data_IF_358934742100
#
_entry.id   IF_358934742100
#
_cell.length_a   1.000
_cell.length_b   1.000
_cell.length_c   1.000
_cell.angle_alpha   90.00
_cell.angle_beta   90.00
_cell.angle_gamma   90.00
#
_symmetry.space_group_name_H-M   'P 1'
#
loop_
_entity.id
_entity.type
_entity.pdbx_description
1 polymer ?
#
# COMPACT_ATOMS: atom_id res chain seq x y z
N UNK A 1 41.19 55.43 -26.06
CA UNK A 1 39.90 54.60 -25.72
C UNK A 1 40.54 52.97 -25.48
N UNK A 2 40.78 52.87 -24.42
CA UNK A 2 40.89 51.13 -24.97
C UNK A 2 40.02 50.38 -24.27
N UNK A 3 39.69 49.20 -24.98
CA UNK A 3 38.33 48.33 -25.04
C UNK A 3 38.69 47.47 -23.52
N UNK A 4 37.78 47.48 -22.37
CA UNK A 4 38.19 46.34 -20.98
C UNK A 4 37.67 45.50 -22.15
N UNK A 5 38.27 44.47 -22.46
CA UNK A 5 37.82 43.31 -22.69
C UNK A 5 37.21 42.43 -20.79
N UNK A 6 35.95 42.13 -21.15
CA UNK A 6 35.43 41.81 -19.91
C UNK A 6 35.94 40.26 -20.18
N UNK A 7 36.39 40.11 -19.51
CA UNK A 7 36.61 38.49 -19.20
C UNK A 7 35.73 38.08 -18.56
N UNK A 8 34.68 36.84 -18.66
CA UNK A 8 33.53 36.94 -17.40
C UNK A 8 34.42 36.10 -16.31
N UNK A 9 33.87 36.47 -14.96
CA UNK A 9 34.37 36.12 -13.92
C UNK A 9 34.46 35.00 -13.75
N UNK A 10 35.23 33.79 -12.77
CA UNK A 10 35.24 32.60 -12.57
C UNK A 10 33.86 32.17 -12.04
N UNK A 11 33.45 32.73 -11.72
CA UNK A 11 31.34 32.64 -11.54
C UNK A 11 31.15 32.40 -12.50
N UNK A 12 30.86 33.39 -13.49
CA UNK A 12 30.29 33.24 -14.51
C UNK A 12 30.50 31.86 -15.23
N UNK A 13 31.79 31.89 -15.48
CA UNK A 13 32.55 30.51 -15.99
C UNK A 13 32.06 29.26 -15.18
N UNK A 14 31.72 29.07 -13.75
CA UNK A 14 31.56 27.88 -12.85
C UNK A 14 29.73 27.86 -13.28
N UNK A 15 29.24 28.90 -13.79
CA UNK A 15 27.89 29.01 -13.68
C UNK A 15 27.44 28.38 -14.60
N UNK A 16 28.18 28.73 -16.11
CA UNK A 16 28.55 28.49 -17.36
C UNK A 16 28.25 26.84 -17.79
N UNK A 17 29.74 26.82 -16.74
CA UNK A 17 30.01 24.66 -16.72
C UNK A 17 29.07 23.79 -16.25
N UNK A 18 28.46 24.45 -14.94
CA UNK A 18 27.66 24.14 -14.28
C UNK A 18 26.25 23.38 -14.99
N UNK A 19 25.66 24.46 -16.44
CA UNK A 19 24.39 25.09 -16.86
C UNK A 19 24.95 23.91 -18.08
N UNK A 20 26.09 23.43 -18.34
CA UNK A 20 26.41 22.81 -19.52
C UNK A 20 25.99 21.37 -19.05
N UNK A 21 27.12 20.96 -18.09
CA UNK A 21 26.70 19.62 -17.44
C UNK A 21 25.64 19.46 -17.18
N UNK A 22 24.24 19.87 -16.13
CA UNK A 22 23.00 19.52 -16.36
C UNK A 22 22.40 19.64 -17.13
N UNK A 23 22.25 20.06 -18.51
CA UNK A 23 21.85 20.19 -19.65
C UNK A 23 21.89 18.69 -20.42
N UNK A 24 23.64 18.46 -20.65
CA UNK A 24 23.95 17.36 -20.66
C UNK A 24 23.14 15.88 -20.07
N UNK A 25 23.00 16.14 -18.97
CA UNK A 25 22.86 15.03 -18.30
C UNK A 25 21.14 14.85 -17.62
N UNK A 26 20.31 16.04 -18.72
CA UNK A 26 19.27 16.18 -18.64
C UNK A 26 18.46 15.34 -19.86
N UNK A 27 19.28 15.67 -21.63
CA UNK A 27 19.06 15.39 -22.69
C UNK A 27 19.55 13.56 -22.55
N UNK A 28 20.53 13.52 -21.99
CA UNK A 28 20.82 11.85 -21.71
C UNK A 28 20.17 10.81 -20.93
N UNK A 29 19.33 11.47 -20.11
CA UNK A 29 18.04 10.25 -19.09
C UNK A 29 16.86 10.65 -20.02
N UNK A 30 16.74 11.76 -20.41
CA UNK A 30 15.50 11.77 -21.36
C UNK A 30 15.41 10.73 -22.51
N UNK A 31 16.47 10.72 -23.26
CA UNK A 31 17.17 9.74 -24.10
C UNK A 31 16.99 8.70 -23.52
N UNK A 32 17.60 8.38 -22.88
CA UNK A 32 17.42 6.97 -22.00
C UNK A 32 15.96 6.63 -21.90
N UNK A 33 15.27 7.09 -21.24
CA UNK A 33 13.60 7.24 -21.21
C UNK A 33 13.01 6.82 -22.16
N UNK A 34 13.27 7.78 -23.22
CA UNK A 34 12.52 7.47 -24.11
C UNK A 34 13.07 6.01 -25.22
N UNK A 35 13.68 5.89 -25.27
CA UNK A 35 14.29 4.42 -25.56
C UNK A 35 13.94 3.38 -24.65
N UNK A 36 13.44 3.12 -23.33
CA UNK A 36 12.89 2.69 -22.76
C UNK A 36 11.29 2.78 -22.95
N UNK A 37 10.85 3.70 -23.25
CA UNK A 37 9.73 3.30 -23.60
C UNK A 37 9.39 2.84 -25.02
N UNK A 38 10.02 3.14 -25.98
CA UNK A 38 10.03 2.76 -27.29
C UNK A 38 9.81 1.24 -27.03
N UNK A 39 11.13 0.39 -26.09
CA UNK A 39 10.96 -0.68 -26.47
C UNK A 39 10.12 -1.46 -25.07
N UNK A 40 9.23 -0.71 -24.29
CA UNK A 40 8.59 -1.66 -23.14
C UNK A 40 7.43 -2.38 -23.64
N UNK A 41 7.07 -1.83 -25.14
CA UNK A 41 5.95 -2.86 -25.28
C UNK A 41 6.26 -4.09 -25.39
N UNK A 42 7.28 -4.27 -26.27
CA UNK A 42 7.85 -5.85 -26.43
C UNK A 42 9.01 -6.31 -25.72
N UNK A 43 8.93 -5.26 -24.24
CA UNK A 43 10.43 -5.99 -23.96
C UNK A 43 10.21 -5.95 -22.12
N UNK A 44 10.07 -6.93 -21.90
CA UNK A 44 9.26 -6.96 -20.28
C UNK A 44 10.50 -6.42 -19.75
N UNK A 45 11.55 -6.42 -19.29
CA UNK A 45 12.80 -5.93 -18.76
C UNK A 45 13.03 -4.46 -18.67
N UNK A 46 12.59 -3.92 -19.79
CA UNK A 46 12.75 -2.24 -20.45
C UNK A 46 11.32 -1.71 -19.79
N UNK A 47 9.90 -2.36 -19.73
CA UNK A 47 9.03 -1.42 -19.23
C UNK A 47 9.09 -1.85 -17.59
N UNK A 48 9.93 -3.23 -16.74
CA UNK A 48 10.01 -2.78 -15.89
C UNK A 48 10.85 -1.91 -14.97
N UNK A 49 11.91 -1.33 -15.96
CA UNK A 49 13.33 -0.33 -15.32
C UNK A 49 12.27 0.85 -15.81
N UNK A 50 11.52 1.23 -16.61
CA UNK A 50 10.88 2.29 -17.50
C UNK A 50 10.09 2.42 -15.93
N UNK A 51 8.92 1.64 -15.64
CA UNK A 51 7.86 2.34 -14.48
C UNK A 51 8.91 1.87 -13.39
N UNK A 52 9.39 1.35 -12.98
CA UNK A 52 10.63 1.65 -11.57
C UNK A 52 11.38 3.05 -11.64
N UNK A 53 11.44 3.48 -13.08
CA UNK A 53 12.26 4.64 -13.07
C UNK A 53 11.11 6.06 -12.75
N UNK A 54 9.64 5.86 -13.51
CA UNK A 54 8.41 6.55 -13.41
C UNK A 54 8.23 6.53 -12.13
N UNK A 55 8.23 5.32 -11.46
CA UNK A 55 7.59 5.67 -10.22
C UNK A 55 8.55 6.12 -8.65
N UNK A 56 9.38 6.06 -9.06
CA UNK A 56 10.83 6.44 -8.16
C UNK A 56 10.87 8.29 -8.59
N UNK A 57 10.71 8.58 -9.45
CA UNK A 57 10.74 9.98 -9.96
C UNK A 57 9.47 10.47 -9.38
N UNK A 58 8.01 10.04 -9.70
CA UNK A 58 6.92 10.51 -9.04
C UNK A 58 6.75 10.43 -7.36
N UNK A 59 7.61 9.46 -6.77
CA UNK A 59 7.80 9.71 -5.34
C UNK A 59 8.99 11.06 -5.29
N UNK A 60 9.46 11.21 -5.59
CA UNK A 60 10.34 12.15 -5.61
C UNK A 60 9.82 13.22 -5.48
N UNK A 61 9.17 13.62 -7.09
CA UNK A 61 8.43 14.78 -7.31
C UNK A 61 6.95 14.99 -5.99
N UNK A 62 6.41 13.81 -5.95
CA UNK A 62 5.25 14.57 -5.15
C UNK A 62 5.84 14.23 -3.13
N UNK A 63 6.98 14.31 -3.61
CA UNK A 63 7.79 14.54 -1.84
C UNK A 63 8.30 16.06 -1.59
N UNK A 64 8.35 16.67 -2.93
CA UNK A 64 8.80 18.08 -3.11
C UNK A 64 7.11 18.72 -2.84
N UNK A 65 6.34 18.12 -3.84
CA UNK A 65 5.06 19.00 -3.80
C UNK A 65 5.02 18.27 -2.42
N UNK A 66 4.75 17.63 -1.53
CA UNK A 66 4.57 16.90 -0.49
C UNK A 66 4.26 18.52 0.45
N UNK A 67 6.03 18.95 0.36
CA UNK A 67 6.11 20.15 1.19
C UNK A 67 5.71 21.20 1.10
N UNK A 68 5.06 21.35 -0.17
CA UNK A 68 4.65 23.01 -0.67
C UNK A 68 3.19 23.05 -0.40
N UNK A 69 2.10 21.35 -0.31
CA UNK A 69 1.07 21.58 -0.33
C UNK A 69 1.06 21.49 1.55
N UNK A 70 1.74 20.61 2.16
CA UNK A 70 1.79 20.89 3.92
C UNK A 70 1.93 21.86 3.94
N UNK A 71 3.04 23.35 3.48
CA UNK A 71 2.84 24.39 4.11
C UNK A 71 1.53 25.22 3.15
N UNK A 72 1.21 25.51 2.73
CA UNK A 72 -0.01 25.91 2.28
C UNK A 72 -1.52 25.56 3.24
N UNK A 73 -1.25 24.34 3.24
CA UNK A 73 -2.50 23.81 3.94
C UNK A 73 -2.62 23.61 5.35
N UNK A 74 -1.25 23.85 6.03
CA UNK A 74 -0.78 24.18 7.62
C UNK A 74 -1.21 25.64 7.48
N UNK A 75 -1.22 27.20 6.88
CA UNK A 75 -2.00 27.97 6.69
C UNK A 75 -3.81 28.12 7.09
N UNK A 76 -4.08 27.15 5.64
CA UNK A 76 -5.80 27.00 6.31
C UNK A 76 -6.43 26.32 7.52
N UNK A 77 -6.49 26.90 8.63
CA UNK A 77 -7.60 26.48 9.50
C UNK A 77 -7.96 25.01 9.41
N UNK A 78 -8.31 23.89 10.06
CA UNK A 78 -8.78 23.16 9.97
C UNK A 78 -8.25 21.79 8.58
N UNK A 79 -7.38 22.01 7.93
CA UNK A 79 -7.05 21.93 6.80
C UNK A 79 -5.75 20.44 6.54
N UNK A 80 -4.98 20.73 7.56
CA UNK A 80 -3.48 20.07 8.06
C UNK A 80 -3.70 18.79 8.08
N UNK A 81 -4.91 18.05 8.82
CA UNK A 81 -5.30 16.52 8.40
C UNK A 81 -5.75 15.69 7.21
N UNK A 82 -6.12 16.83 6.27
CA UNK A 82 -6.30 16.39 4.69
C UNK A 82 -5.00 16.63 3.97
N UNK A 83 -3.78 16.81 4.19
CA UNK A 83 -2.66 16.85 3.55
C UNK A 83 -2.52 15.76 2.60
N UNK A 84 -2.23 14.47 3.77
CA UNK A 84 -1.97 13.18 3.72
C UNK A 84 -2.92 12.70 2.19
N UNK A 85 -4.48 12.93 2.57
CA UNK A 85 -5.38 12.41 0.83
C UNK A 85 -4.80 13.29 0.21
N UNK A 86 -4.67 14.41 -0.07
CA UNK A 86 -4.21 15.66 -1.40
C UNK A 86 -3.00 14.87 -1.95
N UNK A 87 -1.88 14.52 -0.89
CA UNK A 87 -0.44 14.23 -1.70
C UNK A 87 -0.55 12.75 -1.71
N UNK A 88 -1.41 12.08 -1.35
CA UNK A 88 -1.55 10.24 -1.82
C UNK A 88 -2.24 10.21 -3.14
N UNK A 89 -3.31 11.37 -3.31
CA UNK A 89 -4.28 11.16 -4.41
C UNK A 89 -3.29 12.13 -5.90
N UNK A 90 -2.60 13.01 -5.53
CA UNK A 90 -1.72 13.10 -6.52
C UNK A 90 -0.45 12.59 -6.89
N UNK A 91 -0.29 11.53 -6.33
CA UNK A 91 0.45 10.33 -6.17
C UNK A 91 0.15 9.31 -6.54
N UNK A 92 -0.95 9.27 -6.81
CA UNK A 92 -2.13 7.78 -7.64
C UNK A 92 -2.41 8.26 -8.99
N UNK A 93 -2.44 9.63 -8.92
CA UNK A 93 -2.82 10.38 -10.55
C UNK A 93 -1.34 10.86 -10.88
N UNK A 94 -0.52 11.05 -10.68
CA UNK A 94 0.54 11.16 -11.35
C UNK A 94 1.14 9.72 -11.69
N UNK A 95 1.69 8.98 -10.59
CA UNK A 95 2.37 7.78 -11.06
C UNK A 95 1.66 6.47 -11.48
N UNK A 96 0.48 6.77 -10.79
CA UNK A 96 -0.57 5.87 -11.40
C UNK A 96 -0.98 5.58 -12.96
N UNK A 97 -1.00 6.83 -12.89
CA UNK A 97 -1.68 6.87 -14.39
C UNK A 97 0.19 6.68 -15.47
N UNK A 98 0.98 7.40 -15.04
CA UNK A 98 1.96 6.89 -15.95
C UNK A 98 2.64 5.39 -15.83
N UNK A 99 2.40 4.81 -14.99
CA UNK A 99 2.61 3.00 -14.78
C UNK A 99 1.35 2.06 -15.30
N UNK A 100 0.32 2.76 -15.70
CA UNK A 100 -1.28 2.31 -16.03
C UNK A 100 -1.83 1.06 -14.66
N UNK A 101 -1.25 1.93 -13.39
CA UNK A 101 -2.00 1.23 -12.63
C UNK A 101 -3.10 1.75 -11.95
N UNK A 102 -4.24 1.42 -12.21
CA UNK A 102 -5.65 1.55 -11.53
C UNK A 102 -6.04 0.18 -10.53
N UNK A 103 -6.86 1.32 -9.73
CA UNK A 103 -7.48 0.33 -8.36
C UNK A 103 -9.28 0.67 -8.83
N UNK A 104 -9.93 -0.61 -9.00
CA UNK A 104 -11.25 -0.36 -8.88
C UNK A 104 -11.60 -0.55 -7.01
N UNK A 105 -12.81 -0.26 -6.74
CA UNK A 105 -13.06 0.32 -4.72
C UNK A 105 -14.03 -0.42 -4.59
N UNK A 106 -14.47 -0.72 -4.30
CA UNK A 106 -16.07 -1.61 -3.25
C UNK A 106 -15.90 -1.03 -2.13
N UNK A 107 -16.82 -0.87 -1.26
CA UNK A 107 -17.10 -0.36 0.30
C UNK A 107 -16.26 0.95 0.09
N UNK A 108 -15.87 2.09 -0.10
CA UNK A 108 -15.58 3.16 0.16
C UNK A 108 -16.61 4.05 0.87
N UNK A 109 -18.06 3.51 0.88
CA UNK A 109 -18.63 4.15 1.67
C UNK A 109 -18.42 3.98 3.13
N UNK A 110 -18.06 3.02 3.56
CA UNK A 110 -17.91 2.49 4.89
C UNK A 110 -17.11 3.44 5.48
N UNK A 111 -16.36 4.65 5.09
CA UNK A 111 -15.45 5.40 6.10
C UNK A 111 -16.19 6.36 5.95
N UNK A 112 -17.14 6.47 5.75
CA UNK A 112 -17.89 7.86 6.17
C UNK A 112 -18.99 7.21 7.11
N UNK A 113 -19.35 5.81 7.11
CA UNK A 113 -20.60 5.16 7.78
C UNK A 113 -19.77 5.41 9.57
N UNK A 114 -18.43 5.20 9.12
CA UNK A 114 -17.61 5.37 10.77
C UNK A 114 -16.42 5.74 10.95
N UNK A 115 -16.42 6.90 11.13
CA UNK A 115 -15.29 8.32 11.78
C UNK A 115 -15.33 9.33 12.91
N UNK A 116 -14.27 8.71 14.22
CA UNK A 116 -13.21 8.10 13.87
C UNK A 116 -12.98 6.80 13.59
N UNK A 117 -11.88 5.87 13.24
CA UNK A 117 -11.59 4.46 12.54
C UNK A 117 -10.04 4.31 13.04
N UNK A 118 -9.57 3.00 13.25
CA UNK A 118 -8.51 2.19 13.50
C UNK A 118 -8.71 1.71 11.62
N UNK A 119 -8.09 2.19 10.89
CA UNK A 119 -8.50 1.53 9.06
C UNK A 119 -7.31 0.56 9.15
N UNK A 120 -7.24 -0.49 8.99
CA UNK A 120 -6.19 -1.57 9.11
C UNK A 120 -5.89 -2.17 7.17
N UNK A 121 -4.76 -1.78 7.06
CA UNK A 121 -4.53 -2.60 5.38
C UNK A 121 -3.81 -3.51 5.43
N UNK A 122 -4.21 -4.84 4.71
CA UNK A 122 -2.48 -5.48 3.96
C UNK A 122 -1.28 -4.95 3.55
N UNK A 123 -0.45 -5.40 3.82
CA UNK A 123 0.66 -4.62 3.58
C UNK A 123 1.73 -5.77 2.54
N UNK A 124 1.85 -5.07 1.21
CA UNK A 124 2.60 -6.58 0.27
C UNK A 124 3.61 -6.08 -0.14
N UNK A 125 3.82 -4.72 -0.71
CA UNK A 125 5.08 -4.28 -0.96
C UNK A 125 5.15 -2.75 -1.56
N UNK A 126 5.74 -2.15 -1.82
CA UNK A 126 6.21 -0.97 -1.70
C UNK A 126 5.01 -0.06 -3.14
N UNK A 127 4.43 -0.84 -3.23
CA UNK A 127 2.80 -0.60 -4.77
C UNK A 127 1.69 0.27 -3.64
N UNK A 128 2.16 -0.62 -2.12
CA UNK A 128 0.84 0.14 -1.30
C UNK A 128 0.68 1.51 -1.38
N UNK A 129 1.84 2.31 -1.57
CA UNK A 129 1.53 3.93 -1.66
C UNK A 129 1.28 4.33 -2.80
N UNK A 130 0.63 3.42 -3.99
CA UNK A 130 -0.40 3.97 -5.00
C UNK A 130 -1.98 3.26 -4.49
N UNK A 131 -2.06 2.40 -3.57
CA UNK A 131 -3.27 1.61 -2.90
C UNK A 131 -3.20 2.60 -2.06
N UNK A 132 -2.66 3.53 -1.14
CA UNK A 132 -2.95 4.36 -0.36
C UNK A 132 -3.19 5.80 -1.09
N UNK A 133 -2.74 5.69 -1.77
CA UNK A 133 -2.96 6.52 -2.75
C UNK A 133 -4.49 6.92 -3.80
N UNK A 134 -4.85 5.84 -3.99
CA UNK A 134 -6.41 6.15 -4.32
C UNK A 134 -7.35 5.93 -3.72
N UNK A 135 -6.86 5.40 -2.48
CA UNK A 135 -7.83 5.04 -0.55
C UNK A 135 -7.63 5.86 0.14
N UNK A 136 -6.60 6.74 -0.15
CA UNK A 136 -6.46 7.26 1.71
C UNK A 136 -7.59 8.29 2.03
N UNK A 137 -8.40 8.31 3.32
CA UNK A 137 -9.65 9.14 3.64
C UNK A 137 -8.96 10.58 3.91
N UNK A 138 -10.16 11.49 3.93
CA UNK A 138 -9.89 12.56 4.52
C UNK A 138 -9.90 12.67 6.02
N UNK A 139 -9.08 13.37 6.54
CA UNK A 139 -8.79 13.11 8.61
C UNK A 139 -8.24 12.55 8.91
N UNK A 140 -7.20 11.52 8.10
CA UNK A 140 -6.59 10.37 8.76
C UNK A 140 -5.31 10.46 8.65
N UNK A 141 -4.61 9.55 9.35
CA UNK A 141 -2.97 9.69 9.47
C UNK A 141 -2.74 8.24 9.13
N UNK A 142 -1.33 8.47 9.22
CA UNK A 142 -0.79 7.04 8.69
C UNK A 142 0.18 6.45 10.07
N UNK A 143 0.67 5.44 10.03
CA UNK A 143 1.03 5.13 11.13
C UNK A 143 2.66 4.86 10.01
N UNK A 144 3.74 5.02 10.51
CA UNK A 144 4.94 5.12 10.10
C UNK A 144 6.08 4.60 10.47
N UNK A 145 6.90 3.89 9.91
CA UNK A 145 8.65 3.42 10.54
C UNK A 145 9.26 5.02 11.00
N UNK A 146 9.84 4.78 11.72
CA UNK A 146 10.63 6.57 12.37
C UNK A 146 11.56 6.53 11.75
N UNK A 147 12.28 6.19 10.99
CA UNK A 147 13.64 6.27 10.00
C UNK A 147 13.27 7.12 8.80
N UNK A 148 11.48 6.81 8.60
CA UNK A 148 11.18 7.84 7.76
C UNK A 148 11.08 9.05 7.74
N UNK A 149 10.84 9.41 8.89
CA UNK A 149 10.78 11.16 9.23
C UNK A 149 12.40 11.56 8.66
N UNK A 150 13.36 10.66 8.84
CA UNK A 150 14.59 11.28 8.18
C UNK A 150 15.08 11.67 7.05
N UNK A 151 14.28 10.67 6.30
CA UNK A 151 13.99 10.62 4.42
C UNK A 151 14.09 11.98 4.17
N UNK A 152 15.16 12.51 3.19
CA UNK A 152 15.28 14.18 2.89
C UNK A 152 13.67 14.49 2.41
N UNK A 153 12.67 15.29 2.05
CA UNK A 153 11.82 15.92 1.70
C UNK A 153 10.25 15.25 2.15
N UNK A 154 10.64 13.87 1.81
CA UNK A 154 9.37 12.94 2.41
C UNK A 154 9.26 12.92 4.03
N UNK A 155 10.28 12.73 4.60
CA UNK A 155 10.30 12.79 6.30
C UNK A 155 9.55 14.36 6.83
N UNK A 156 9.88 15.46 5.73
CA UNK A 156 9.52 16.54 6.39
C UNK A 156 7.88 16.82 6.03
N UNK A 157 7.39 16.38 4.74
CA UNK A 157 6.39 16.18 4.95
C UNK A 157 5.45 15.13 5.32
N UNK A 158 5.97 14.06 5.84
CA UNK A 158 4.90 13.41 6.43
C UNK A 158 4.89 13.54 7.57
N UNK A 159 5.30 14.87 8.55
CA UNK A 159 6.00 15.05 9.81
C UNK A 159 4.50 16.33 10.01
N UNK A 160 4.92 17.08 8.97
CA UNK A 160 3.76 18.22 8.20
C UNK A 160 2.87 17.72 8.23
N UNK A 161 2.37 16.45 7.68
CA UNK A 161 0.90 15.98 7.54
C UNK A 161 0.43 15.01 8.61
N UNK A 162 1.24 15.03 9.72
CA UNK A 162 0.62 14.38 10.94
C UNK A 162 1.15 13.05 11.13
N UNK A 163 1.75 12.37 9.95
CA UNK A 163 1.99 10.88 10.16
C UNK A 163 2.22 10.60 12.06
N UNK A 164 2.37 9.33 12.24
CA UNK A 164 2.74 8.52 13.52
C UNK A 164 4.12 7.79 13.23
N UNK A 165 5.03 8.22 13.70
CA UNK A 165 6.45 7.90 13.66
C UNK A 165 6.40 6.86 14.96
N UNK A 166 6.49 5.12 14.24
CA UNK A 166 6.58 4.84 15.64
C UNK A 166 7.99 3.78 15.42
N UNK A 167 9.00 3.54 16.28
CA UNK A 167 9.85 2.84 16.93
C UNK A 167 9.77 1.21 17.02
N UNK A 168 9.30 0.51 15.93
CA UNK A 168 9.52 -0.70 16.00
C UNK A 168 9.83 -1.81 16.85
N UNK A 169 11.00 -1.59 17.49
CA UNK A 169 12.19 -1.96 18.16
C UNK A 169 12.04 -1.75 19.60
N UNK A 170 11.35 -0.60 19.99
CA UNK A 170 10.79 0.14 21.48
C UNK A 170 10.01 -0.10 21.73
N UNK A 171 9.28 -1.23 22.16
CA UNK A 171 7.85 -1.65 22.42
C UNK A 171 7.09 -0.40 23.64
N UNK A 172 8.15 0.37 24.82
CA UNK A 172 7.75 1.06 25.11
C UNK A 172 7.47 2.36 24.56
N UNK A 173 8.23 2.92 24.20
CA UNK A 173 8.02 3.93 22.86
C UNK A 173 6.93 3.62 21.75
N UNK A 174 6.83 2.64 21.44
CA UNK A 174 5.53 2.10 20.35
C UNK A 174 3.71 2.48 21.24
N UNK A 175 4.30 2.20 22.35
CA UNK A 175 2.95 2.03 23.04
C UNK A 175 2.24 3.80 23.26
N UNK A 176 3.23 4.32 24.06
CA UNK A 176 2.85 5.95 24.12
C UNK A 176 2.49 6.08 23.12
N UNK A 177 3.32 6.19 21.65
CA UNK A 177 2.67 6.77 20.57
C UNK A 177 1.20 6.23 20.40
N UNK A 178 0.94 5.17 20.90
CA UNK A 178 -0.12 5.01 20.35
C UNK A 178 -0.97 5.63 21.23
N UNK A 179 -0.75 5.31 22.74
CA UNK A 179 -1.65 6.44 23.36
C UNK A 179 -2.15 7.55 23.69
N UNK A 180 -1.19 8.49 23.30
CA UNK A 180 -1.41 9.77 22.46
C UNK A 180 -2.05 9.93 21.01
N UNK A 181 -1.94 9.14 20.32
CA UNK A 181 -2.99 9.03 19.23
C UNK A 181 -4.83 8.80 19.33
N UNK A 182 -4.20 7.54 20.56
CA UNK A 182 -5.90 6.89 20.81
C UNK A 182 -6.97 8.41 21.73
N UNK A 183 -6.17 9.42 22.26
CA UNK A 183 -6.47 10.12 23.16
C UNK A 183 -6.99 10.86 22.10
N UNK A 184 -6.20 11.61 20.40
CA UNK A 184 -6.89 12.49 19.86
C UNK A 184 -7.47 12.07 18.81
N UNK A 185 -7.98 11.04 18.40
CA UNK A 185 -8.69 9.92 17.45
C UNK A 185 -9.96 10.63 17.86
N UNK A 186 -10.95 10.67 19.45
CA UNK A 186 -11.99 11.41 19.51
C UNK A 186 -12.11 12.75 19.55
N UNK A 187 -10.99 13.79 19.84
CA UNK A 187 -10.92 14.71 19.98
C UNK A 187 -11.13 15.67 18.73
N UNK A 188 -10.33 14.98 17.95
CA UNK A 188 -9.68 15.92 16.25
C UNK A 188 -10.62 15.06 15.22
N UNK A 189 -11.50 14.08 16.15
CA UNK A 189 -12.18 13.00 14.41
C UNK A 189 -10.94 12.48 13.67
N UNK A 190 -9.86 12.13 13.87
CA UNK A 190 -8.68 11.68 13.43
C UNK A 190 -8.85 10.30 13.28
N UNK A 191 -8.98 9.54 11.85
CA UNK A 191 -8.75 8.08 11.93
C UNK A 191 -7.29 8.00 11.43
N UNK A 192 -6.98 6.77 11.88
CA UNK A 192 -5.50 5.99 11.88
C UNK A 192 -5.34 4.58 10.77
N UNK A 193 -4.44 5.22 9.74
CA UNK A 193 -3.71 4.04 8.91
C UNK A 193 -3.14 3.11 9.04
N UNK A 194 -3.00 1.91 9.73
CA UNK A 194 -2.19 0.74 10.07
C UNK A 194 -2.10 -0.39 8.91
N UNK A 195 -0.84 -0.73 9.35
CA UNK A 195 -0.68 -1.99 8.40
C UNK A 195 -0.46 -3.02 9.38
N UNK A 196 -1.26 -3.62 9.82
CA UNK A 196 -1.43 -4.30 11.42
C UNK A 196 -0.17 -5.93 11.58
N UNK A 197 0.10 -6.23 9.80
CA UNK A 197 1.30 -7.19 9.51
C UNK A 197 2.76 -6.25 10.13
N UNK A 198 2.62 -5.05 10.28
CA UNK A 198 4.15 -4.47 10.44
C UNK A 198 5.57 -4.35 10.04
N UNK A 199 5.14 -5.13 8.23
CA UNK A 199 5.85 -5.50 7.32
C UNK A 199 5.59 -5.53 5.98
N UNK A 200 6.08 -5.71 4.84
CA UNK A 200 5.75 -5.99 3.79
C UNK A 200 5.75 -7.55 3.92
N UNK A 201 4.51 -8.05 3.38
CA UNK A 201 4.64 -10.05 3.09
C UNK A 201 5.45 -10.49 1.79
N UNK A 202 5.26 -9.04 0.49
CA UNK A 202 5.82 -9.91 -0.12
C UNK A 202 5.35 -11.35 -1.11
N UNK A 203 4.30 -11.75 -0.28
CA UNK A 203 3.76 -13.30 -0.45
C UNK A 203 3.27 -13.74 -2.18
N UNK A 204 3.10 -14.40 -2.93
CA UNK A 204 3.24 -14.87 -4.10
C UNK A 204 1.93 -15.33 -4.34
N UNK A 205 1.05 -15.74 -2.89
CA UNK A 205 -0.01 -16.72 -2.84
C UNK A 205 -0.34 -15.20 -1.94
N UNK A 206 -2.49 -15.14 -1.91
CA UNK A 206 -3.30 -14.75 -1.54
C UNK A 206 -2.74 -15.06 0.10
N UNK A 207 -2.70 -14.39 0.82
CA UNK A 207 -2.09 -14.94 2.18
C UNK A 207 -1.80 -13.59 2.59
N UNK A 208 -1.96 -13.17 4.51
CA UNK A 208 -1.75 -12.17 5.17
C UNK A 208 -0.50 -12.98 6.37
N UNK A 209 0.75 -12.09 6.88
CA UNK A 209 1.12 -11.95 7.17
C UNK A 209 0.27 -12.08 9.09
N UNK A 210 0.98 -13.02 10.11
CA UNK A 210 0.26 -12.61 11.50
C UNK A 210 0.18 -10.84 11.94
N UNK A 211 -0.72 -10.53 12.34
CA UNK A 211 -1.07 -9.58 12.97
C UNK A 211 -0.85 -9.07 14.40
N UNK A 212 -0.43 -8.14 14.31
CA UNK A 212 0.45 -7.39 15.62
C UNK A 212 -1.18 -6.56 16.10
N UNK A 213 -1.15 -6.77 17.88
CA UNK A 213 -2.00 -6.51 18.31
C UNK A 213 -2.61 -5.07 18.52
N UNK A 214 -1.14 -4.23 18.40
CA UNK A 214 -1.15 -2.99 18.73
C UNK A 214 -2.37 -2.16 18.07
N UNK A 215 -2.69 -2.21 16.92
CA UNK A 215 -3.87 -1.63 16.50
C UNK A 215 -5.63 -1.77 16.88
N UNK A 216 -5.23 -2.66 17.68
CA UNK A 216 -6.82 -3.34 17.77
C UNK A 216 -6.55 -3.27 19.40
N UNK A 217 -5.58 -3.02 20.27
CA UNK A 217 -5.63 -2.46 21.54
C UNK A 217 -5.77 -0.84 21.29
N UNK A 218 -5.57 -0.13 20.21
CA UNK A 218 -5.96 1.18 20.16
C UNK A 218 -7.40 1.62 19.84
N UNK A 219 -7.40 0.50 18.99
CA UNK A 219 -8.98 1.09 18.96
C UNK A 219 -10.09 0.68 20.23
N UNK A 220 -9.81 -0.37 20.38
CA UNK A 220 -10.70 -0.75 21.76
C UNK A 220 -9.71 0.72 22.57
N UNK A 221 -8.72 1.10 23.25
CA UNK A 221 -8.39 1.97 24.42
C UNK A 221 -9.39 3.26 23.71
N UNK A 222 -9.35 3.59 22.18
CA UNK A 222 -10.26 4.74 21.82
C UNK A 222 -11.47 4.63 21.89
N UNK A 223 -12.37 3.27 22.05
CA UNK A 223 -13.43 3.03 21.95
C UNK A 223 -14.23 3.11 20.30
N UNK A 224 -13.44 3.41 19.58
CA UNK A 224 -13.07 3.44 18.07
C UNK A 224 -13.47 2.09 16.80
N UNK A 225 -14.16 2.10 15.91
CA UNK A 225 -14.41 1.22 15.50
C UNK A 225 -12.79 0.82 14.73
N UNK A 226 -12.93 -0.61 14.12
CA UNK A 226 -11.86 -1.20 12.99
C UNK A 226 -12.32 -1.50 12.05
N UNK A 227 -12.01 -0.36 10.36
CA UNK A 227 -12.21 -1.05 9.23
C UNK A 227 -11.16 -1.81 8.84
N UNK A 228 -11.56 -2.88 8.46
CA UNK A 228 -10.32 -3.94 7.27
C UNK A 228 -10.52 -3.22 6.28
N UNK A 229 -9.49 -3.02 5.34
CA UNK A 229 -9.21 -2.36 4.22
C UNK A 229 -8.32 -3.37 3.07
N UNK A 230 -8.87 -4.05 2.12
CA UNK A 230 -7.98 -5.24 1.07
C UNK A 230 -7.67 -4.88 -0.06
N UNK A 231 -6.54 -5.15 -0.34
CA UNK A 231 -6.05 -4.72 -1.53
C UNK A 231 -5.79 -5.96 -1.84
N UNK A 232 -5.90 -6.47 -3.35
CA UNK A 232 -5.83 -7.95 -3.99
C UNK A 232 -4.49 -7.69 -4.25
N UNK A 233 -3.93 -9.35 -4.62
CA UNK A 233 -2.43 -9.49 -4.47
C UNK A 233 -1.55 -8.49 -5.76
N UNK A 234 -0.51 -7.84 -5.85
CA UNK A 234 0.00 -7.45 -6.70
C UNK A 234 0.73 -8.19 -7.53
N UNK A 235 1.19 -9.92 -7.12
CA UNK A 235 1.77 -10.34 -7.63
C UNK A 235 1.65 -10.82 -9.32
N UNK A 236 0.88 -10.71 -9.65
CA UNK A 236 0.51 -10.78 -11.08
C UNK A 236 0.85 -9.59 -12.01
N UNK A 237 1.30 -8.60 -11.12
CA UNK A 237 1.62 -7.05 -12.12
C UNK A 237 2.66 -6.64 -11.65
N UNK A 238 3.34 -7.04 -10.33
CA UNK A 238 3.99 -6.52 -9.35
C UNK A 238 5.48 -7.41 -8.41
N UNK A 239 6.65 -7.65 -9.32
CA UNK A 239 7.71 -8.19 -8.06
C UNK A 239 9.08 -7.17 -8.19
N UNK A 240 9.16 -7.61 -7.06
CA UNK A 240 10.40 -6.38 -6.98
C UNK A 240 12.26 -6.69 -7.41
N UNK A 241 11.74 -7.52 -8.70
CA UNK A 241 12.76 -8.17 -9.61
C UNK A 241 12.80 -8.25 -10.84
N UNK A 242 11.21 -8.35 -11.19
CA UNK A 242 11.54 -8.19 -12.78
C UNK A 242 10.24 -7.55 -13.59
N UNK A 243 9.53 -7.48 -12.72
CA UNK A 243 7.69 -7.57 -13.17
C UNK A 243 7.20 -5.93 -12.36
N UNK A 244 6.94 -5.29 -13.61
CA UNK A 244 6.13 -3.99 -13.38
C UNK A 244 5.47 -3.82 -14.30
N UNK A 245 4.16 -4.50 -14.57
CA UNK A 245 3.03 -4.14 -15.91
C UNK A 245 2.23 -3.62 -15.42
N UNK A 246 1.39 -2.67 -16.58
CA UNK A 246 0.28 -2.05 -16.13
C UNK A 246 -1.04 -3.18 -15.96
N UNK A 247 -1.97 -2.67 -14.74
CA UNK A 247 -3.12 -3.48 -14.66
C UNK A 247 -4.45 -2.96 -13.67
N UNK A 248 -5.71 -3.28 -13.55
CA UNK A 248 -5.97 -3.49 -12.85
C UNK A 248 -6.18 -4.14 -11.24
N UNK A 249 -6.07 -3.01 -10.28
CA UNK A 249 -6.26 -4.13 -8.57
C UNK A 249 -7.31 -3.59 -7.98
N UNK A 250 -8.01 -4.68 -7.09
CA UNK A 250 -9.19 -4.60 -6.53
C UNK A 250 -8.81 -4.06 -5.30
N UNK A 251 -9.87 -3.34 -4.40
CA UNK A 251 -10.10 -2.75 -3.11
C UNK A 251 -11.23 -3.19 -2.66
N UNK A 252 -11.28 -3.69 -1.59
CA UNK A 252 -12.22 -3.79 -0.70
C UNK A 252 -12.29 -3.59 0.68
N UNK A 253 -13.43 -2.08 1.26
CA UNK A 253 -12.75 -1.60 2.16
C UNK A 253 -14.72 -2.47 2.84
N UNK A 254 -13.80 -2.88 3.80
CA UNK A 254 -14.90 -4.00 4.67
C UNK A 254 -15.80 -3.10 5.62
N UNK A 255 -17.14 -3.56 6.24
CA UNK A 255 -18.09 -3.03 7.30
C UNK A 255 -17.13 -2.96 8.58
N UNK A 256 -17.22 -1.82 9.26
CA UNK A 256 -16.89 -1.11 10.73
C UNK A 256 -17.25 -2.64 11.38
N UNK A 257 -16.13 -3.18 12.28
CA UNK A 257 -16.54 -3.61 13.31
C UNK A 257 -16.19 -2.85 14.77
N UNK A 258 -17.61 -2.81 15.38
CA UNK A 258 -17.56 -2.08 16.55
C UNK A 258 -16.60 -2.27 17.79
N UNK A 259 -16.15 -1.70 18.58
CA UNK A 259 -14.99 -1.99 19.59
C UNK A 259 -16.27 -1.16 20.89
N UNK A 260 -17.30 -0.41 21.10
CA UNK A 260 -18.25 -0.39 22.06
C UNK A 260 -17.94 -1.89 22.98
N UNK A 261 -17.63 -1.17 24.00
CA UNK A 261 -17.98 -2.46 25.26
C UNK A 261 -16.79 -3.00 25.19
N UNK A 262 -15.85 -3.03 24.33
CA UNK A 262 -14.37 -4.32 24.25
C UNK A 262 -13.92 -3.76 25.68
N UNK A 263 -13.04 -4.51 26.39
CA UNK A 263 -12.14 -4.49 27.20
C UNK A 263 -10.77 -5.34 26.65
N UNK A 264 -9.65 -4.50 27.02
CA UNK A 264 -8.71 -5.00 26.53
C UNK A 264 -7.97 -5.99 26.06
N UNK A 265 -8.45 -6.96 26.75
CA UNK A 265 -7.92 -8.59 26.46
C UNK A 265 -8.70 -8.79 25.49
N UNK A 266 -9.94 -7.95 24.77
CA UNK A 266 -10.46 -8.64 23.67
C UNK A 266 -9.84 -8.32 22.85
N UNK A 267 -8.32 -7.28 22.55
CA UNK A 267 -7.52 -7.19 20.96
C UNK A 267 -7.69 -8.28 20.84
N UNK A 268 -6.79 -9.50 21.42
CA UNK A 268 -6.49 -10.51 20.27
C UNK A 268 -7.52 -11.40 19.50
N UNK A 269 -8.53 -11.86 19.98
CA UNK A 269 -10.03 -11.97 19.43
C UNK A 269 -10.05 -11.15 17.95
N UNK A 270 -10.11 -9.65 18.10
CA UNK A 270 -10.62 -8.69 17.39
C UNK A 270 -9.40 -8.63 16.75
N UNK A 271 -8.07 -8.97 16.93
CA UNK A 271 -7.24 -9.06 15.42
C UNK A 271 -7.27 -10.20 14.92
N UNK A 272 -7.46 -11.48 15.71
CA UNK A 272 -7.89 -12.98 14.47
C UNK A 272 -9.33 -12.36 13.92
N UNK A 273 -10.46 -12.03 14.70
CA UNK A 273 -11.67 -11.91 13.85
C UNK A 273 -11.57 -10.87 12.24
N UNK A 274 -10.71 -10.18 12.69
CA UNK A 274 -10.33 -9.11 11.23
C UNK A 274 -9.64 -9.84 10.45
N UNK A 275 -8.30 -10.45 10.86
CA UNK A 275 -7.38 -11.05 10.19
C UNK A 275 -8.21 -12.13 9.37
N UNK A 276 -8.98 -12.83 9.80
CA UNK A 276 -10.07 -13.86 9.03
C UNK A 276 -10.75 -13.20 8.10
N UNK A 277 -11.69 -12.15 8.37
CA UNK A 277 -12.09 -11.37 7.37
C UNK A 277 -11.36 -11.12 6.17
N UNK A 278 -10.60 -10.22 6.71
CA UNK A 278 -9.07 -10.09 5.73
C UNK A 278 -8.97 -10.65 4.54
N UNK A 279 -8.61 -12.28 5.04
CA UNK A 279 -8.07 -13.22 4.30
C UNK A 279 -9.38 -13.62 3.82
N UNK A 280 -10.30 -13.88 3.68
CA UNK A 280 -11.63 -14.45 3.16
C UNK A 280 -11.85 -13.64 2.21
N UNK A 281 -11.34 -12.59 2.11
CA UNK A 281 -12.05 -11.16 1.11
C UNK A 281 -10.65 -11.51 0.01
N UNK A 282 -9.48 -11.59 0.59
CA UNK A 282 -8.21 -11.77 -0.62
C UNK A 282 -8.19 -12.87 -1.48
N UNK A 283 -8.46 -14.37 -0.46
CA UNK A 283 -8.45 -15.20 -0.90
C UNK A 283 -9.87 -15.33 -2.35
N UNK A 284 -11.04 -14.46 -2.25
CA UNK A 284 -12.00 -14.91 -3.03
C UNK A 284 -11.84 -14.09 -4.13
N UNK A 285 -11.05 -12.90 -3.78
CA UNK A 285 -10.63 -11.82 -4.95
C UNK A 285 -9.47 -12.86 -5.82
N UNK A 286 -8.91 -13.70 -5.29
CA UNK A 286 -7.88 -14.88 -5.98
C UNK A 286 -8.31 -15.79 -6.71
N UNK A 287 -9.48 -16.47 -5.82
CA UNK A 287 -10.39 -17.13 -6.94
C UNK A 287 -11.48 -16.40 -7.90
N UNK A 288 -11.86 -15.83 -8.24
CA UNK A 288 -12.38 -14.54 -9.06
C UNK A 288 -11.86 -14.60 -9.94
N UNK A 289 -10.49 -14.35 -10.26
CA UNK A 289 -9.35 -14.34 -11.09
C UNK A 289 -9.14 -15.24 -11.36
N UNK A 290 -8.60 -16.57 -11.03
CA UNK A 290 -8.43 -17.57 -11.68
C UNK A 290 -9.31 -18.41 -12.21
N UNK A 291 -10.46 -18.20 -11.80
CA UNK A 291 -11.97 -18.50 -12.70
C UNK A 291 -12.35 -17.66 -13.93
N UNK A 292 -12.15 -16.32 -13.80
CA UNK A 292 -11.74 -15.51 -15.27
C UNK A 292 -10.41 -15.83 -16.21
N UNK A 293 -9.88 -16.39 -15.65
CA UNK A 293 -8.04 -16.78 -16.55
C UNK A 293 -8.47 -18.20 -16.79
N UNK A 294 -9.29 -19.18 -16.44
CA UNK A 294 -9.60 -20.66 -16.99
C UNK A 294 -10.96 -20.40 -17.30
N UNK A 295 -11.74 -19.72 -17.74
CA UNK A 295 -12.65 -19.87 -18.37
C UNK A 295 -14.01 -20.71 -17.95
N UNK A 296 -14.16 -21.10 -16.53
CA UNK A 296 -14.90 -21.63 -15.73
C UNK A 296 -15.83 -20.69 -15.17
N UNK A 297 -17.53 -20.66 -15.93
CA UNK A 297 -18.63 -20.14 -15.50
C UNK A 297 -18.83 -19.95 -14.15
N UNK A 298 -19.03 -19.04 -13.41
CA UNK A 298 -19.21 -18.74 -11.99
C UNK A 298 -20.66 -19.59 -11.75
N UNK A 299 -20.25 -20.12 -10.68
CA UNK A 299 -21.79 -20.89 -9.80
C UNK A 299 -22.10 -19.58 -9.00
N UNK A 300 -22.12 -18.27 -8.43
CA UNK A 300 -22.76 -17.58 -8.13
C UNK A 300 -23.01 -16.40 -9.50
N UNK A 301 -24.05 -16.25 -9.58
CA UNK A 301 -25.44 -15.31 -10.31
C UNK A 301 -24.69 -14.17 -9.66
N UNK A 302 -23.21 -13.68 -10.95
CA UNK A 302 -23.79 -12.18 -10.53
C UNK A 302 -24.91 -11.54 -11.56
N UNK A 303 -25.82 -10.83 -10.93
CA UNK A 303 -26.90 -10.56 -11.84
C UNK A 303 -26.42 -9.78 -13.10
N UNK A 304 -27.25 -9.26 -14.09
CA UNK A 304 -26.48 -9.02 -15.36
C UNK A 304 -26.17 -7.46 -14.80
N UNK A 305 -27.18 -6.73 -13.85
CA UNK A 305 -26.61 -5.46 -12.89
C UNK A 305 -25.10 -5.45 -12.50
N UNK A 306 -24.37 -6.58 -11.47
CA UNK A 306 -23.49 -6.34 -10.88
C UNK A 306 -21.91 -6.77 -12.11
N UNK A 307 -22.61 -7.19 -13.25
CA UNK A 307 -21.31 -7.82 -14.05
C UNK A 307 -21.40 -6.53 -14.99
N UNK A 308 -22.22 -5.89 -15.32
CA UNK A 308 -22.49 -5.12 -15.93
C UNK A 308 -21.16 -3.29 -14.88
N UNK A 309 -22.27 -3.76 -14.02
CA UNK A 309 -21.40 -2.51 -12.94
C UNK A 309 -19.89 -2.52 -12.73
N UNK A 310 -19.59 -3.62 -12.78
CA UNK A 310 -17.94 -3.71 -12.71
C UNK A 310 -17.47 -3.81 -13.89
N UNK A 311 -17.92 -4.14 -15.16
CA UNK A 311 -17.80 -3.81 -16.22
C UNK A 311 -17.35 -2.45 -17.12
N UNK A 312 -18.43 -1.54 -15.78
CA UNK A 312 -18.99 -0.06 -15.78
C UNK A 312 -17.73 0.61 -15.07
N UNK A 313 -17.74 -0.16 -13.94
CA UNK A 313 -16.79 0.54 -12.48
C UNK A 313 -15.24 0.31 -13.26
N UNK A 314 -15.49 -0.87 -14.19
CA UNK A 314 -13.38 -0.97 -14.81
C UNK A 314 -13.25 0.36 -16.09
N UNK A 315 -14.79 0.31 -16.87
CA UNK A 315 -14.33 1.67 -17.94
C UNK A 315 -14.78 2.69 -17.32
N UNK A 316 -15.20 2.87 -16.01
CA UNK A 316 -15.47 4.57 -15.16
C UNK A 316 -14.15 4.75 -14.18
N UNK A 317 -13.12 3.91 -14.53
CA UNK A 317 -12.07 4.19 -13.75
C UNK A 317 -11.24 5.25 -14.54
N UNK A 318 -12.08 6.50 -14.60
CA UNK A 318 -11.77 7.64 -15.53
C UNK A 318 -10.47 8.24 -15.23
N UNK A 319 -9.24 7.43 -16.37
CA UNK A 319 -8.20 8.26 -16.82
C UNK A 319 -8.19 10.14 -16.15
N UNK A 320 -7.84 10.29 -15.22
CA UNK A 320 -8.32 11.61 -14.44
C UNK A 320 -7.20 12.67 -15.52
N UNK A 321 -5.90 12.46 -15.93
CA UNK A 321 -4.84 13.01 -17.13
C UNK A 321 -6.03 13.01 -19.12
N UNK A 322 -6.77 12.27 -18.80
CA UNK A 322 -7.20 12.06 -20.63
C UNK A 322 -6.51 11.69 -21.34
N UNK A 323 -6.29 12.01 -22.49
CA UNK A 323 -5.20 11.90 -23.56
C UNK A 323 -3.91 11.03 -23.15
N UNK A 324 -3.45 11.52 -22.49
CA UNK A 324 -2.03 11.57 -21.80
C UNK A 324 -1.75 10.25 -21.18
N UNK A 325 -2.65 9.69 -20.10
CA UNK A 325 -2.75 8.42 -19.88
C UNK A 325 -2.87 7.53 -20.62
N UNK A 326 -3.68 7.87 -21.52
CA UNK A 326 -4.05 6.48 -22.51
C UNK A 326 -2.68 6.67 -23.59
N UNK A 327 -2.05 7.42 -23.81
CA UNK A 327 -0.55 7.03 -24.32
C UNK A 327 0.22 6.91 -23.46
N UNK A 328 -0.03 7.03 -22.53
CA UNK A 328 1.20 6.57 -21.74
C UNK A 328 1.26 4.81 -21.45
N UNK A 329 -0.22 4.51 -20.44
CA UNK A 329 -0.50 3.15 -20.66
C UNK A 329 -0.50 2.31 -22.43
N UNK A 330 -0.63 3.14 -23.53
CA UNK A 330 0.02 2.22 -24.52
C UNK A 330 1.08 2.61 -24.75
N UNK A 331 2.41 3.49 -24.47
CA UNK A 331 3.37 3.70 -24.75
C UNK A 331 3.99 2.63 -23.96
N UNK A 332 4.26 2.38 -22.61
CA UNK A 332 3.90 1.14 -21.43
C UNK A 332 3.82 0.12 -21.81
N UNK A 333 2.77 -0.19 -22.51
CA UNK A 333 2.45 -1.41 -23.27
C UNK A 333 1.49 -2.06 -21.94
N UNK A 334 0.63 -2.80 -22.38
CA UNK A 334 -0.17 -4.19 -21.39
C UNK A 334 0.72 -5.41 -21.28
N UNK A 335 1.51 -5.31 -21.74
CA UNK A 335 2.24 -7.03 -21.88
C UNK A 335 1.13 -7.91 -22.27
N UNK A 336 1.19 -8.55 -22.97
CA UNK A 336 0.48 -10.10 -23.50
C UNK A 336 0.72 -11.12 -21.61
N UNK A 337 -0.23 -11.05 -21.16
CA UNK A 337 -0.50 -11.63 -19.91
C UNK A 337 0.26 -12.95 -20.34
N UNK A 338 1.57 -13.53 -19.85
CA UNK A 338 2.03 -14.95 -19.63
C UNK A 338 1.51 -15.65 -18.68
N UNK A 339 0.84 -16.65 -18.92
CA UNK A 339 0.21 -18.08 -18.23
C UNK A 339 1.20 -18.13 -16.89
N UNK A 340 1.02 -17.82 -15.54
CA UNK A 340 1.92 -17.60 -14.73
C UNK A 340 1.64 -18.93 -13.99
N UNK A 341 0.61 -19.88 -13.92
CA UNK A 341 0.03 -21.22 -13.01
C UNK A 341 1.74 -21.67 -12.71
N UNK A 342 2.58 -21.59 -13.68
CA UNK A 342 3.83 -23.33 -13.33
C UNK A 342 4.60 -22.57 -12.62
N UNK A 343 4.78 -21.21 -12.80
CA UNK A 343 5.97 -20.12 -11.61
C UNK A 343 5.42 -20.03 -10.24
N UNK A 344 4.05 -19.81 -10.58
CA UNK A 344 3.32 -19.71 -8.87
C UNK A 344 3.00 -20.87 -8.08
N UNK A 345 3.16 -21.94 -8.99
CA UNK A 345 2.99 -23.19 -8.11
C UNK A 345 4.36 -23.86 -7.90
N UNK A 346 5.44 -23.08 -8.76
CA UNK A 346 6.78 -23.53 -8.17
C UNK A 346 7.46 -22.77 -6.38
N UNK A 347 6.91 -21.09 -6.82
CA UNK A 347 7.33 -20.47 -5.71
C UNK A 347 6.41 -20.98 -4.71
N UNK A 348 5.36 -21.37 -5.22
CA UNK A 348 4.45 -21.51 -3.68
C UNK A 348 5.18 -23.18 -2.51
N UNK A 349 4.99 -23.92 -3.91
CA UNK A 349 6.13 -25.12 -3.27
C UNK A 349 7.51 -25.00 -2.85
N UNK A 350 7.87 -23.68 -2.94
CA UNK A 350 9.42 -23.44 -2.00
C UNK A 350 9.00 -22.64 -1.09
N UNK A 351 7.53 -22.34 -0.78
CA UNK A 351 7.65 -21.77 0.48
C UNK A 351 7.08 -22.19 1.61
N UNK A 352 6.59 -23.52 1.03
CA UNK A 352 5.39 -24.98 2.16
C UNK A 352 7.38 -25.52 2.92
N UNK A 353 6.69 -25.50 4.32
CA UNK A 353 7.67 -26.05 5.03
C UNK A 353 8.04 -27.61 4.22
N UNK A 354 9.06 -28.08 4.52
CA UNK A 354 8.86 -29.64 4.03
C UNK A 354 8.60 -30.45 4.57
N UNK A 355 7.77 -31.15 3.92
CA UNK A 355 6.61 -32.62 3.93
C UNK A 355 5.17 -31.81 4.28
N UNK A 356 5.15 -30.48 4.10
CA UNK A 356 3.42 -30.41 4.47
C UNK A 356 3.19 -30.36 3.24
N UNK A 357 1.49 -30.26 2.83
CA UNK A 357 0.89 -30.06 2.04
C UNK A 357 0.82 -28.94 1.54
N UNK A 358 1.04 -27.92 1.98
CA UNK A 358 0.58 -26.02 1.48
C UNK A 358 -0.60 -26.03 1.47
N UNK A 359 -1.56 -26.34 2.16
CA UNK A 359 -2.82 -25.97 2.24
C UNK A 359 -3.35 -25.37 3.53
N UNK A 360 -2.66 -24.92 4.33
CA UNK A 360 -2.58 -24.33 5.75
C UNK A 360 -1.79 -23.21 6.28
N UNK A 361 -2.17 -22.03 6.71
CA UNK A 361 -0.97 -20.86 6.53
C UNK A 361 -0.17 -21.87 7.75
N UNK A 362 -0.22 -22.47 8.55
CA UNK A 362 1.25 -22.71 9.42
C UNK A 362 1.89 -23.61 8.46
N UNK A 363 1.90 -23.78 7.67
CA UNK A 363 2.91 -24.88 6.33
C UNK A 363 3.31 -23.63 6.03
N UNK A 364 3.18 -22.47 5.87
CA UNK A 364 3.85 -21.25 5.20
C UNK A 364 5.00 -20.20 6.81
N UNK A 365 4.36 -20.87 7.75
CA UNK A 365 4.48 -19.82 8.96
C UNK A 365 3.88 -18.87 9.47
N UNK A 366 2.80 -18.75 8.60
CA UNK A 366 1.88 -17.14 8.57
C UNK A 366 0.91 -17.46 9.70
N UNK A 367 0.82 -18.33 10.91
CA UNK A 367 0.18 -18.43 12.44
C UNK A 367 0.30 -16.79 13.00
N UNK A 368 -1.58 -16.32 13.67
CA UNK A 368 -1.19 -15.12 14.26
C UNK A 368 -0.41 -15.16 15.83
N UNK A 369 0.10 -14.22 16.17
CA UNK A 369 0.10 -14.13 17.80
C UNK A 369 -0.90 -14.85 18.72
N UNK A 370 -2.30 -14.35 17.97
CA UNK A 370 -2.90 -15.28 19.18
C UNK A 370 -3.31 -16.69 18.90
N UNK A 371 -3.11 -17.08 17.56
CA UNK A 371 -3.32 -18.59 17.23
C UNK A 371 -1.57 -19.47 18.08
N UNK A 372 -0.50 -18.87 17.82
CA UNK A 372 0.48 -18.90 18.55
C UNK A 372 0.55 -18.72 19.73
N UNK A 373 -0.30 -18.32 20.88
CA UNK A 373 -0.78 -18.16 22.34
C UNK A 373 -1.57 -19.76 22.35
N UNK A 374 -2.84 -19.25 21.42
CA UNK A 374 -3.59 -20.65 21.69
C UNK A 374 -3.10 -22.07 21.40
N UNK A 375 -2.15 -22.46 20.69
CA UNK A 375 -1.75 -23.62 20.58
C UNK A 375 -0.51 -23.80 21.67
N UNK A 376 0.02 -22.52 22.05
CA UNK A 376 0.91 -23.03 23.64
C UNK A 376 0.13 -23.12 24.68
N UNK A 377 -0.75 -22.65 25.05
CA UNK A 377 -2.03 -22.90 25.59
C UNK A 377 -2.59 -23.82 25.85
N UNK A 378 -2.50 -24.90 24.80
CA UNK A 378 -2.76 -26.28 24.74
C UNK A 378 -1.88 -27.06 25.15
N UNK A 379 -0.77 -27.05 24.54
CA UNK A 379 0.07 -27.92 24.86
C UNK A 379 0.63 -27.62 26.71
N UNK A 380 0.56 -26.51 27.31
CA UNK A 380 0.53 -26.44 28.45
C UNK A 380 -0.64 -27.35 29.45
N UNK A 381 -2.04 -27.39 29.04
CA UNK A 381 -2.91 -28.33 29.66
C UNK A 381 -2.92 -29.35 29.13
N UNK A 382 -2.72 -29.96 28.25
CA UNK A 382 -2.45 -31.71 27.82
C UNK A 382 -0.82 -31.91 28.88
N UNK A 383 -0.29 -30.95 29.49
CA UNK A 383 0.86 -31.85 30.57
C UNK A 383 0.83 -31.61 31.63
N UNK A 384 -0.27 -30.89 32.01
CA UNK A 384 -1.47 -30.47 33.61
C UNK A 384 -1.94 -32.14 33.61
N UNK A 385 -2.52 -32.49 32.47
CA UNK A 385 -3.98 -33.50 32.68
C UNK A 385 -3.08 -34.94 32.98
N UNK A 386 -2.20 -35.40 32.58
CA UNK A 386 -0.70 -36.25 32.83
C UNK A 386 -0.80 -36.55 34.19
N UNK A 387 -0.24 -35.88 34.98
CA UNK A 387 -0.02 -35.69 36.18
C UNK A 387 -0.96 -35.86 37.35
N UNK A 388 -1.90 -35.99 37.47
CA UNK A 388 -3.26 -35.90 38.36
C UNK A 388 -4.04 -37.49 38.42
N UNK A 389 -3.61 -38.79 37.80
CA UNK A 389 -3.66 -39.64 37.64
C UNK A 389 -2.57 -41.13 37.36
N UNK A 390 -1.54 -40.77 39.06
CA UNK A 390 -0.73 -41.41 38.90
C UNK A 390 -0.32 -41.92 40.76
#
# INVERSE_FOLDING_TARGET
MGSTANTPSTLQSLIHIMAVVARTLTYSLASILLLLALLAPRSRKARFYLNVALYTCGLGACSVWGVVVSVVMSLIPGQRLNINKVIARSFYYLTGSLTGIRFVVEGEENFEKARPAVLVGNHQSSIDILYLGRIFPAFAAIMAKKELKYAPLLGQYMTLSGAVFIDRKNRKDAVKSMDLVGKSMNKRNLSLWIFPEGTRSNLPVPDLLPFKKGAFHLAIQAQVPVIPVVCENYYRLFDSKSRFDSGTIRIKVLPPISTKGMAPEDAAKLSDTVREQMLATLRAFDADQERADTGIPSSAHLSPSQAADLSAQRAKGVDPLGGVARLASFLVGRGKGTDWGKKVERDRVGMTKPGTKGLEPSDYGLVSEGEKARAGGQASSSAVQTHASG
#
